data_IF_668395160149
#
_entry.id   IF_668395160149
#
_cell.length_a   1.000
_cell.length_b   1.000
_cell.length_c   1.000
_cell.angle_alpha   90.00
_cell.angle_beta   90.00
_cell.angle_gamma   90.00
#
_symmetry.space_group_name_H-M   'P 1'
#
loop_
_entity.id
_entity.type
_entity.pdbx_description
1 polymer ?
#
# COMPACT_ATOMS: atom_id res chain seq x y z
N UNK A 1 6.30 0.26 9.58
CA UNK A 1 5.58 1.57 9.41
C UNK A 1 3.81 1.55 9.71
N UNK A 2 3.36 2.56 10.62
CA UNK A 2 1.68 1.87 10.78
C UNK A 2 1.16 2.52 9.51
N UNK A 3 1.63 3.36 8.93
CA UNK A 3 1.02 4.01 7.12
C UNK A 3 1.47 2.82 6.57
N UNK A 4 1.88 1.91 6.04
CA UNK A 4 2.30 1.32 5.16
C UNK A 4 1.35 0.63 4.71
N UNK A 5 0.58 0.65 3.81
CA UNK A 5 -0.58 -0.50 2.96
C UNK A 5 -0.41 -1.69 3.17
N UNK A 6 0.67 -2.07 2.54
CA UNK A 6 1.07 -3.47 2.20
C UNK A 6 1.61 -4.09 3.79
N UNK A 7 1.96 -3.52 4.76
CA UNK A 7 2.20 -3.78 6.13
C UNK A 7 1.04 -3.81 6.26
N UNK A 8 -0.04 -3.79 6.41
CA UNK A 8 -1.39 -3.38 6.66
C UNK A 8 -1.67 -4.95 6.52
N UNK A 9 -1.61 -5.58 5.03
CA UNK A 9 -2.24 -6.78 4.86
C UNK A 9 -1.70 -7.96 5.53
N UNK A 10 -0.16 -8.19 6.16
CA UNK A 10 0.31 -9.05 7.30
C UNK A 10 -0.30 -9.07 8.27
N UNK A 11 -1.03 -7.91 8.95
CA UNK A 11 -1.55 -7.68 10.39
C UNK A 11 -2.71 -8.29 10.34
N UNK A 12 -3.28 -8.15 9.14
CA UNK A 12 -4.48 -8.66 8.96
C UNK A 12 -4.77 -9.99 8.87
N UNK A 13 -3.60 -10.12 8.09
CA UNK A 13 -3.71 -11.88 8.09
C UNK A 13 -3.19 -13.04 9.66
N UNK A 14 -2.13 -11.94 10.54
CA UNK A 14 -2.17 -12.14 11.83
C UNK A 14 -3.32 -12.49 12.59
N UNK A 15 -3.93 -11.86 12.58
CA UNK A 15 -4.99 -12.10 13.22
C UNK A 15 -6.36 -12.90 12.60
N UNK A 16 -6.36 -12.76 11.39
CA UNK A 16 -7.17 -14.02 10.46
C UNK A 16 -6.74 -15.31 10.66
N UNK A 17 -5.36 -15.73 10.90
CA UNK A 17 -4.67 -16.64 10.59
C UNK A 17 -4.52 -17.46 12.42
N UNK A 18 -5.25 -16.65 13.74
CA UNK A 18 -4.78 -16.79 14.67
C UNK A 18 -3.00 -16.96 15.49
N UNK A 19 -2.29 -16.06 14.83
CA UNK A 19 -0.77 -15.86 14.57
C UNK A 19 -0.34 -14.45 15.30
N UNK A 20 0.85 -15.03 15.88
CA UNK A 20 1.52 -13.77 16.47
C UNK A 20 3.09 -12.80 15.69
N UNK A 21 2.91 -12.13 15.99
CA UNK A 21 4.57 -11.46 15.52
C UNK A 21 5.02 -10.92 16.22
N UNK A 22 6.44 -10.10 16.83
CA UNK A 22 6.74 -9.29 16.80
C UNK A 22 7.08 -8.13 15.90
N UNK A 23 6.50 -7.24 15.67
CA UNK A 23 6.29 -6.10 15.19
C UNK A 23 7.58 -5.12 15.41
N UNK A 24 8.42 -5.12 13.86
CA UNK A 24 9.81 -3.67 14.31
C UNK A 24 9.15 -2.74 13.09
N UNK A 25 9.17 -1.72 14.19
CA UNK A 25 9.04 0.07 13.45
C UNK A 25 10.12 0.13 12.31
N UNK A 26 10.15 -0.05 11.28
CA UNK A 26 10.80 0.48 10.15
C UNK A 26 10.04 2.10 9.95
N UNK A 27 11.37 3.38 10.15
CA UNK A 27 10.46 4.51 9.62
C UNK A 27 10.52 4.74 8.02
N UNK A 28 9.49 4.68 7.45
CA UNK A 28 9.23 4.81 6.05
C UNK A 28 9.80 6.63 5.41
N UNK A 29 9.31 7.67 6.57
CA UNK A 29 9.82 9.05 6.37
C UNK A 29 11.01 9.15 6.12
N UNK A 30 11.63 8.67 7.26
CA UNK A 30 13.34 9.14 7.50
C UNK A 30 13.43 7.74 5.93
N UNK A 31 13.36 7.28 5.49
CA UNK A 31 13.90 6.14 4.47
C UNK A 31 14.54 5.12 5.64
N UNK A 32 14.62 4.88 6.53
CA UNK A 32 15.18 3.79 7.71
C UNK A 32 15.00 2.18 6.91
N UNK A 33 13.48 1.82 5.22
CA UNK A 33 13.77 1.04 4.85
C UNK A 33 15.04 1.21 4.04
N UNK A 34 15.47 2.02 3.70
CA UNK A 34 17.13 2.58 2.79
C UNK A 34 18.22 1.57 3.63
N UNK A 35 18.40 1.94 5.11
CA UNK A 35 19.58 1.70 5.77
C UNK A 35 20.04 0.23 5.22
N UNK A 36 21.08 0.27 5.13
CA UNK A 36 22.30 -0.72 4.22
C UNK A 36 21.80 -2.12 5.08
N UNK A 37 21.86 -2.31 6.65
CA UNK A 37 21.68 -3.50 7.51
C UNK A 37 19.85 -3.58 6.71
N UNK A 38 18.78 -2.80 6.53
CA UNK A 38 17.82 -3.38 6.34
C UNK A 38 17.61 -4.12 4.76
N UNK A 39 18.29 -3.50 3.82
CA UNK A 39 18.69 -3.88 2.78
C UNK A 39 19.34 -5.34 2.30
N UNK A 40 20.51 -5.86 3.39
CA UNK A 40 20.64 -6.55 3.11
C UNK A 40 19.53 -7.60 3.41
N UNK A 41 18.71 -7.58 4.22
CA UNK A 41 17.30 -8.50 4.36
C UNK A 41 16.38 -8.29 3.37
N UNK A 42 16.52 -7.40 3.22
CA UNK A 42 15.11 -7.35 1.69
C UNK A 42 15.69 -6.10 0.53
N UNK A 43 16.73 -7.19 -0.31
CA UNK A 43 17.13 -5.88 -1.44
C UNK A 43 16.02 -5.16 -1.96
N UNK A 44 14.88 -5.20 -1.67
CA UNK A 44 14.02 -4.61 -2.50
C UNK A 44 14.04 -3.30 -1.74
N UNK A 45 14.20 -3.16 -0.37
CA UNK A 45 13.89 -2.04 0.61
C UNK A 45 12.80 -1.92 1.27
N UNK A 46 11.79 -2.66 0.77
CA UNK A 46 10.17 -2.95 0.49
C UNK A 46 9.38 -2.86 2.04
N UNK A 47 8.39 -2.79 2.45
CA UNK A 47 7.53 -3.62 3.67
C UNK A 47 6.47 -4.07 2.90
N UNK A 48 6.04 -5.19 3.77
CA UNK A 48 6.14 -5.76 4.86
C UNK A 48 7.56 -6.74 4.20
N UNK A 49 8.19 -7.11 5.63
CA UNK A 49 9.43 -7.87 5.69
C UNK A 49 9.21 -9.10 6.72
N UNK A 50 9.46 -10.18 6.58
CA UNK A 50 9.26 -11.04 7.91
C UNK A 50 10.55 -12.07 7.95
N UNK A 51 11.04 -12.25 9.02
CA UNK A 51 11.86 -12.91 9.49
C UNK A 51 11.92 -13.83 10.28
N UNK A 52 12.03 -15.26 9.77
CA UNK A 52 11.50 -16.77 10.87
C UNK A 52 12.62 -17.72 11.08
N UNK A 53 13.30 -18.04 11.75
CA UNK A 53 14.09 -19.19 11.74
C UNK A 53 15.17 -19.17 10.58
N UNK A 54 15.59 -18.28 10.54
CA UNK A 54 16.73 -17.50 9.68
C UNK A 54 16.91 -17.40 8.22
N UNK A 55 15.23 -17.56 7.94
CA UNK A 55 14.83 -17.02 6.14
C UNK A 55 14.17 -15.50 6.46
N UNK A 56 14.16 -14.93 5.71
CA UNK A 56 13.25 -13.57 4.89
C UNK A 56 12.24 -13.83 3.65
N UNK A 57 11.11 -13.25 4.11
CA UNK A 57 10.28 -13.36 3.29
C UNK A 57 9.99 -11.66 3.31
N UNK A 58 10.27 -11.46 1.60
CA UNK A 58 10.61 -9.76 1.47
C UNK A 58 9.47 -9.17 0.38
N UNK A 59 8.63 -10.04 0.34
CA UNK A 59 7.35 -9.12 -0.55
C UNK A 59 5.68 -9.98 0.25
N UNK A 60 4.75 -8.91 0.36
CA UNK A 60 3.43 -9.09 0.46
C UNK A 60 3.30 -10.26 0.41
N UNK A 61 3.11 -11.59 -0.42
CA UNK A 61 2.43 -12.41 -1.58
C UNK A 61 3.33 -13.05 -0.37
N UNK A 62 5.07 -13.09 -0.35
CA UNK A 62 5.38 -14.36 -0.29
C UNK A 62 5.30 -14.18 1.77
N UNK A 63 5.17 -12.78 2.16
CA UNK A 63 4.88 -12.73 3.96
C UNK A 63 3.58 -13.44 4.08
N UNK A 64 2.18 -13.24 3.40
CA UNK A 64 1.01 -14.35 3.75
C UNK A 64 1.15 -15.26 3.28
N UNK A 65 1.69 -15.76 2.48
CA UNK A 65 1.48 -17.34 2.05
C UNK A 65 2.54 -18.16 3.19
N UNK A 66 3.75 -17.33 3.56
CA UNK A 66 4.27 -18.43 4.75
C UNK A 66 3.27 -18.08 6.23
N UNK A 67 2.66 -17.42 6.46
CA UNK A 67 1.96 -17.09 7.40
C UNK A 67 0.71 -18.70 7.45
N UNK A 68 0.10 -18.43 6.46
CA UNK A 68 -1.27 -19.06 5.84
C UNK A 68 -0.33 -20.66 6.22
N UNK A 69 0.82 -21.18 5.41
CA UNK A 69 1.94 -22.35 5.07
C UNK A 69 1.56 -22.72 6.51
N UNK A 70 2.14 -22.16 7.47
CA UNK A 70 2.19 -22.41 9.20
C UNK A 70 0.79 -22.76 10.26
N UNK A 71 0.00 -21.81 9.70
CA UNK A 71 -0.91 -21.89 10.29
C UNK A 71 -2.38 -22.77 10.35
N UNK A 72 -2.76 -23.59 11.51
CA UNK A 72 -3.57 -24.44 11.61
C UNK A 72 -5.06 -23.97 10.94
N UNK A 73 -4.91 -22.80 10.79
CA UNK A 73 -6.50 -22.02 9.78
C UNK A 73 -6.67 -22.26 8.39
N UNK A 74 -7.34 -23.05 8.05
CA UNK A 74 -7.52 -22.78 6.33
C UNK A 74 -8.21 -21.32 5.80
N UNK A 75 -7.77 -21.14 5.04
CA UNK A 75 -8.75 -20.02 4.18
C UNK A 75 -8.12 -20.39 2.99
N UNK A 76 -9.45 -19.74 1.88
CA UNK A 76 -8.96 -19.71 0.62
C UNK A 76 -8.22 -19.34 -0.19
N UNK A 77 -7.74 -20.39 -1.07
CA UNK A 77 -6.04 -19.90 -1.85
C UNK A 77 -6.05 -18.49 -2.12
N UNK A 78 -5.14 -18.13 -2.78
CA UNK A 78 -4.79 -17.18 -3.87
C UNK A 78 -4.91 -17.95 -5.31
N UNK A 79 -6.11 -16.67 -5.90
CA UNK A 79 -6.35 -16.67 -6.80
C UNK A 79 -5.81 -15.08 -7.99
N UNK A 80 -5.72 -14.78 -9.55
CA UNK A 80 -5.33 -14.11 -10.07
C UNK A 80 -5.42 -12.66 -9.70
N UNK A 81 -6.86 -12.30 -8.55
CA UNK A 81 -7.08 -10.87 -7.78
C UNK A 81 -5.82 -10.72 -7.11
N UNK A 82 -5.14 -11.35 -6.08
CA UNK A 82 -3.90 -11.38 -5.32
C UNK A 82 -2.86 -10.43 -6.95
N UNK A 83 -2.47 -11.35 -7.85
CA UNK A 83 -1.93 -10.44 -8.82
C UNK A 83 -2.46 -9.14 -9.54
N UNK A 84 -3.50 -8.75 -9.16
CA UNK A 84 -4.18 -7.83 -10.37
C UNK A 84 -4.23 -6.77 -9.02
N UNK A 85 -4.24 -6.80 -7.82
CA UNK A 85 -4.30 -5.68 -6.70
C UNK A 85 -2.76 -5.17 -6.62
N UNK A 86 -1.64 -5.70 -7.00
CA UNK A 86 -0.50 -5.65 -7.01
C UNK A 86 0.07 -4.83 -8.54
N UNK A 87 -0.69 -4.53 -9.87
CA UNK A 87 -0.43 -3.86 -10.50
C UNK A 87 -0.01 -2.34 -10.20
N UNK A 88 1.03 -2.07 -11.00
CA UNK A 88 1.63 -0.86 -11.25
C UNK A 88 0.37 0.33 -11.57
N UNK A 89 -0.36 -0.29 -12.12
CA UNK A 89 -1.86 0.67 -12.80
C UNK A 89 -3.17 0.83 -11.95
N UNK A 90 -2.73 0.67 -10.31
CA UNK A 90 -3.86 0.65 -9.23
C UNK A 90 -2.60 0.69 -7.61
N UNK A 91 -1.64 1.20 -8.00
CA UNK A 91 -0.35 1.12 -7.06
C UNK A 91 -0.99 2.19 -5.84
N UNK A 92 -1.42 1.61 -4.80
CA UNK A 92 -1.54 2.73 -3.61
C UNK A 92 -0.39 3.74 -3.28
N UNK A 93 0.52 3.17 -3.46
CA UNK A 93 1.79 4.36 -3.00
C UNK A 93 1.94 5.29 -4.29
N UNK A 94 1.81 5.13 -5.09
CA UNK A 94 1.44 6.35 -6.17
C UNK A 94 0.48 7.33 -6.50
N UNK A 95 -1.00 6.34 -5.77
CA UNK A 95 -2.06 7.24 -5.53
C UNK A 95 -2.03 7.84 -4.67
N UNK A 96 -1.14 7.94 -3.60
CA UNK A 96 -0.66 9.06 -2.45
C UNK A 96 -0.21 10.18 -3.20
N UNK A 97 0.71 10.24 -4.12
CA UNK A 97 0.85 11.47 -4.66
C UNK A 97 0.72 11.65 -6.20
N UNK A 98 -0.02 10.95 -6.56
CA UNK A 98 -1.01 11.20 -8.23
C UNK A 98 -1.64 12.67 -8.06
N UNK A 99 -1.60 13.51 -8.78
CA UNK A 99 -2.34 14.69 -9.11
C UNK A 99 -2.52 14.91 -10.68
N UNK A 100 -3.92 15.13 -11.06
CA UNK A 100 -4.39 15.28 -12.13
C UNK A 100 -4.12 16.60 -12.48
N UNK A 101 -4.04 16.87 -11.75
CA UNK A 101 -3.99 18.81 -12.25
C UNK A 101 -3.12 19.74 -11.41
N UNK A 102 -3.05 21.04 -11.82
CA UNK A 102 -2.57 22.05 -10.95
C UNK A 102 -3.28 22.11 -9.67
N UNK A 103 -4.19 22.23 -9.24
CA UNK A 103 -5.12 22.51 -7.79
C UNK A 103 -4.71 21.05 -7.32
N UNK A 104 -4.98 20.21 -7.57
CA UNK A 104 -4.51 18.87 -6.95
C UNK A 104 -2.80 18.35 -6.78
N UNK A 105 -2.01 19.39 -7.48
CA UNK A 105 -0.52 19.12 -7.62
C UNK A 105 -0.27 20.30 -6.11
N UNK A 106 -0.38 21.29 -6.09
CA UNK A 106 -0.52 22.22 -5.14
C UNK A 106 -0.90 21.77 -4.07
N UNK A 107 -2.29 21.23 -3.89
CA UNK A 107 -2.57 20.52 -2.80
C UNK A 107 -1.35 19.04 -1.95
N UNK A 108 -1.15 18.65 -2.90
CA UNK A 108 -0.29 17.26 -2.77
C UNK A 108 1.30 18.40 -2.37
N UNK A 109 1.73 19.18 -2.95
CA UNK A 109 2.93 19.78 -2.69
C UNK A 109 2.97 20.62 -1.34
N UNK A 110 1.95 21.10 -1.02
CA UNK A 110 1.59 21.69 0.40
C UNK A 110 1.56 20.64 1.55
N UNK A 111 1.61 19.36 1.14
CA UNK A 111 0.51 18.31 2.22
C UNK A 111 1.92 17.52 2.73
N UNK A 112 1.74 16.18 3.25
CA UNK A 112 2.13 15.64 4.52
C UNK A 112 2.51 14.90 2.47
N UNK A 113 2.84 15.05 1.74
CA UNK A 113 3.42 14.16 0.42
C UNK A 113 4.43 14.43 0.56
N UNK A 114 4.90 16.13 0.22
CA UNK A 114 5.93 16.54 0.00
C UNK A 114 6.94 16.39 0.58
N UNK A 115 6.40 16.75 2.31
CA UNK A 115 7.41 16.67 3.44
C UNK A 115 7.61 14.92 3.72
N UNK A 116 7.30 13.72 3.67
CA UNK A 116 7.23 12.70 3.26
C UNK A 116 8.62 12.28 2.35
N UNK A 117 8.21 13.06 1.10
CA UNK A 117 8.87 12.42 -0.35
C UNK A 117 10.65 13.40 0.14
N UNK A 118 10.47 14.92 0.73
CA UNK A 118 11.58 15.45 0.92
C UNK A 118 12.47 14.47 1.90
N UNK A 119 11.47 14.36 2.74
CA UNK A 119 12.61 13.78 4.34
C UNK A 119 12.80 12.81 4.22
N UNK A 120 12.57 11.38 3.69
CA UNK A 120 12.90 10.27 2.59
C UNK A 120 13.85 10.58 1.58
N UNK A 121 14.12 11.06 1.05
CA UNK A 121 14.95 11.73 -0.17
C UNK A 121 16.41 11.50 0.38
N UNK A 122 16.51 13.11 1.83
CA UNK A 122 17.10 13.23 2.47
C UNK A 122 17.94 11.47 3.17
N UNK A 123 16.76 11.27 4.04
CA UNK A 123 17.85 9.77 4.49
C UNK A 123 18.08 9.00 3.00
N UNK A 124 17.64 8.70 2.59
CA UNK A 124 17.87 7.65 0.94
C UNK A 124 19.31 8.31 0.96
N UNK A 125 19.84 9.50 0.64
CA UNK A 125 21.16 9.72 0.08
C UNK A 125 22.22 10.04 1.11
N UNK A 126 21.25 9.78 2.82
CA UNK A 126 22.46 9.80 3.67
C UNK A 126 23.15 8.83 3.73
N UNK A 127 22.13 7.13 3.62
CA UNK A 127 21.98 6.25 3.94
C UNK A 127 23.00 5.90 2.86
N UNK A 128 23.20 6.14 1.21
CA UNK A 128 23.72 5.76 -0.09
C UNK A 128 25.10 6.58 0.28
N UNK A 129 25.55 7.56 1.40
CA UNK A 129 27.01 7.89 1.33
C UNK A 129 27.70 6.98 2.44
N UNK A 130 27.60 6.12 2.72
CA UNK A 130 27.75 5.73 3.83
C UNK A 130 28.66 4.49 3.50
N UNK A 131 30.02 3.89 3.71
CA UNK A 131 30.60 2.98 2.97
C UNK A 131 29.47 1.55 2.78
N UNK A 132 28.52 0.96 3.57
CA UNK A 132 28.16 0.11 3.36
C UNK A 132 26.56 0.68 2.12
N UNK A 133 26.57 1.41 2.22
CA UNK A 133 25.57 2.03 1.20
C UNK A 133 26.17 2.30 -0.35
N UNK A 134 27.57 2.14 -0.67
CA UNK A 134 28.10 2.30 -1.31
C UNK A 134 28.21 0.73 -2.55
N UNK A 135 28.47 -0.19 -1.33
CA UNK A 135 28.28 -1.18 -1.70
C UNK A 135 27.36 -2.07 -2.96
N UNK A 136 26.05 -0.86 -2.36
CA UNK A 136 24.47 -1.16 -3.20
C UNK A 136 24.18 -0.04 -4.04
N UNK A 137 25.30 1.00 -4.71
CA UNK A 137 25.22 2.05 -5.42
C UNK A 137 24.21 1.89 -6.58
N UNK A 138 24.07 0.93 -7.43
CA UNK A 138 23.27 0.82 -8.59
C UNK A 138 21.57 0.78 -7.64
N UNK A 139 21.45 0.52 -6.67
CA UNK A 139 20.27 0.24 -6.15
C UNK A 139 19.75 2.09 -5.71
N UNK A 140 20.77 2.50 -4.85
CA UNK A 140 20.36 3.60 -4.52
C UNK A 140 20.91 5.11 -5.36
N UNK A 141 21.18 4.46 -6.47
CA UNK A 141 21.49 5.76 -7.53
C UNK A 141 19.93 5.59 -8.10
N UNK A 142 19.08 4.52 -8.88
CA UNK A 142 18.06 4.23 -9.04
C UNK A 142 16.84 4.67 -8.22
N UNK A 143 17.08 4.32 -6.74
CA UNK A 143 15.78 4.80 -5.65
C UNK A 143 16.16 6.71 -5.56
N UNK A 144 16.95 7.33 -5.82
CA UNK A 144 17.62 8.69 -5.80
C UNK A 144 16.91 9.17 -6.54
N UNK A 145 17.16 8.63 -8.32
CA UNK A 145 16.30 9.41 -9.35
C UNK A 145 15.49 9.18 -9.34
N UNK A 146 14.53 8.10 -8.84
CA UNK A 146 12.74 8.16 -9.14
C UNK A 146 12.52 8.93 -7.50
N UNK A 147 13.00 8.98 -6.29
CA UNK A 147 12.38 10.23 -5.15
C UNK A 147 13.00 11.51 -5.89
N UNK A 148 13.89 11.63 -6.64
CA UNK A 148 14.08 13.53 -7.01
C UNK A 148 13.24 13.56 -8.18
N UNK A 149 13.07 12.75 -9.00
CA UNK A 149 11.82 12.87 -10.07
C UNK A 149 10.68 13.53 -9.37
N UNK A 150 9.79 12.71 -8.61
CA UNK A 150 8.71 12.90 -7.86
C UNK A 150 9.15 15.02 -7.12
N UNK A 151 10.20 14.44 -5.97
CA UNK A 151 10.42 15.92 -5.17
C UNK A 151 10.74 17.25 -6.10
N UNK A 152 10.90 16.95 -7.57
CA UNK A 152 11.08 18.19 -8.21
C UNK A 152 10.13 18.36 -8.33
N UNK A 153 8.82 17.78 -9.26
CA UNK A 153 7.42 17.48 -9.67
C UNK A 153 6.50 18.22 -8.31
N UNK A 154 6.68 17.95 -7.35
CA UNK A 154 6.09 18.68 -6.33
C UNK A 154 6.43 19.94 -5.42
N UNK A 155 8.03 20.69 -6.27
CA UNK A 155 8.04 21.20 -5.60
C UNK A 155 8.64 22.39 -6.79
N UNK A 156 7.87 22.26 -8.37
CA UNK A 156 7.56 23.08 -9.43
C UNK A 156 8.78 23.05 -10.35
N UNK A 157 10.05 22.29 -10.16
CA UNK A 157 11.12 22.18 -10.85
C UNK A 157 11.26 21.52 -11.90
N UNK A 158 10.17 20.15 -12.41
CA UNK A 158 10.07 19.39 -13.09
C UNK A 158 9.99 20.46 -14.71
N UNK A 159 9.87 19.73 -15.93
CA UNK A 159 9.59 20.66 -16.80
C UNK A 159 8.12 20.50 -17.26
N UNK A 160 7.57 21.31 -17.92
CA UNK A 160 5.89 21.26 -18.11
C UNK A 160 5.56 20.31 -18.98
N UNK A 161 6.60 18.94 -19.76
CA UNK A 161 5.76 18.11 -20.15
C UNK A 161 5.46 17.16 -19.68
N UNK A 162 7.00 16.75 -18.18
CA UNK A 162 7.10 16.21 -17.68
C UNK A 162 5.86 16.22 -16.64
N UNK A 163 5.24 17.52 -16.10
CA UNK A 163 4.37 17.61 -15.36
C UNK A 163 2.90 17.20 -16.19
N UNK A 164 2.78 17.25 -17.48
CA UNK A 164 1.51 16.80 -18.08
C UNK A 164 1.59 15.28 -18.25
N UNK A 165 2.75 14.78 -18.39
CA UNK A 165 2.79 13.14 -18.06
C UNK A 165 2.43 12.57 -17.33
N UNK A 166 2.55 13.35 -16.30
CA UNK A 166 2.62 12.69 -14.49
C UNK A 166 0.98 13.36 -14.38
N UNK A 167 0.43 14.26 -15.04
CA UNK A 167 -1.20 14.09 -14.88
C UNK A 167 -1.96 13.08 -15.71
N UNK A 168 -1.23 12.96 -17.15
CA UNK A 168 -2.03 11.99 -17.80
C UNK A 168 -2.23 10.04 -17.18
N UNK A 169 -0.68 9.95 -16.46
CA UNK A 169 -0.90 9.18 -15.78
C UNK A 169 -1.41 8.47 -14.16
N UNK A 170 -1.50 9.86 -13.46
CA UNK A 170 -2.40 9.95 -12.75
C UNK A 170 -3.71 9.55 -12.66
N UNK A 171 -4.30 10.37 -13.82
CA UNK A 171 -5.53 10.25 -14.41
C UNK A 171 -5.69 8.41 -15.00
N UNK A 172 -5.17 7.53 -15.06
CA UNK A 172 -5.04 6.43 -15.92
C UNK A 172 -5.19 5.70 -14.66
N UNK A 173 -4.61 5.94 -13.41
CA UNK A 173 -4.14 5.13 -12.17
C UNK A 173 -5.83 5.15 -11.32
N UNK A 174 -6.29 6.53 -11.42
CA UNK A 174 -7.65 6.33 -10.82
C UNK A 174 -8.76 6.08 -11.42
N UNK A 175 -8.69 5.92 -12.96
CA UNK A 175 -9.79 5.08 -13.28
C UNK A 175 -9.50 4.12 -13.57
N UNK A 176 -8.45 3.12 -13.84
CA UNK A 176 -7.83 1.90 -13.47
C UNK A 176 -8.39 1.55 -11.64
N UNK A 177 -8.19 2.17 -10.98
CA UNK A 177 -8.53 1.85 -9.52
C UNK A 177 -10.32 2.24 -9.63
N UNK A 178 -10.48 2.71 -10.12
CA UNK A 178 -12.25 2.82 -9.92
C UNK A 178 -12.43 1.47 -10.91
N UNK A 179 -12.14 1.70 -11.64
CA UNK A 179 -12.49 -0.16 -12.74
C UNK A 179 -12.27 -1.50 -11.83
N UNK A 180 -11.36 -1.21 -11.01
CA UNK A 180 -11.02 -2.31 -9.93
C UNK A 180 -12.42 -2.77 -9.04
N UNK A 181 -12.14 -1.06 -8.13
CA UNK A 181 -13.47 -1.35 -6.91
C UNK A 181 -14.93 -1.71 -7.72
N UNK A 182 -15.07 -0.99 -8.99
CA UNK A 182 -16.69 -0.93 -9.63
C UNK A 182 -16.71 -2.53 -10.61
N UNK A 183 -15.66 -2.68 -10.81
CA UNK A 183 -16.17 -4.23 -12.02
C UNK A 183 -15.28 -5.57 -11.60
N UNK A 184 -13.97 -5.28 -10.60
CA UNK A 184 -13.02 -6.62 -10.71
C UNK A 184 -13.62 -7.22 -9.77
N UNK A 185 -13.63 -6.07 -8.28
CA UNK A 185 -14.12 -7.01 -7.35
C UNK A 185 -15.17 -7.16 -6.87
N UNK A 186 -16.28 -6.67 -7.70
CA UNK A 186 -17.65 -7.28 -7.22
C UNK A 186 -17.51 -8.66 -8.23
N UNK A 187 -17.25 -8.73 -9.53
CA UNK A 187 -17.15 -9.88 -9.89
C UNK A 187 -16.22 -10.94 -9.50
N UNK A 188 -15.56 -10.64 -8.88
CA UNK A 188 -14.59 -11.62 -8.20
C UNK A 188 -15.20 -12.14 -6.75
N UNK A 189 -16.21 -11.15 -6.09
CA UNK A 189 -16.92 -11.70 -5.22
C UNK A 189 -18.04 -12.90 -5.73
N UNK A 190 -18.52 -14.16 -5.64
CA UNK A 190 -19.14 -14.85 -5.97
C UNK A 190 -20.17 -15.05 -4.87
N UNK A 191 -20.03 -15.96 -3.85
CA UNK A 191 -20.76 -15.92 -3.38
C UNK A 191 -21.05 -15.13 -1.84
N UNK A 192 -20.36 -14.59 -1.44
CA UNK A 192 -19.76 -13.37 -0.67
C UNK A 192 -19.48 -13.80 1.36
N UNK A 193 -19.36 -12.87 2.09
CA UNK A 193 -19.73 -11.42 1.72
C UNK A 193 -17.75 -10.70 1.00
N UNK A 194 -16.84 -11.91 0.96
CA UNK A 194 -15.71 -11.98 0.62
C UNK A 194 -15.19 -12.91 -0.59
N UNK A 195 -14.12 -12.22 -1.25
CA UNK A 195 -13.80 -13.33 -2.09
C UNK A 195 -13.41 -14.36 -1.92
N UNK A 196 -12.64 -14.75 -0.68
CA UNK A 196 -12.60 -16.31 0.04
C UNK A 196 -13.88 -16.88 0.36
N UNK A 197 -15.32 -16.09 0.16
CA UNK A 197 -16.62 -16.94 0.68
C UNK A 197 -16.94 -16.28 1.46
N UNK A 198 -17.62 -16.68 2.70
CA UNK A 198 -18.09 -16.76 4.44
C UNK A 198 -16.63 -15.96 5.22
N UNK A 199 -16.04 -16.45 4.16
CA UNK A 199 -14.59 -15.68 5.44
C UNK A 199 -13.18 -15.17 4.24
N UNK A 200 -12.50 -14.31 4.93
CA UNK A 200 -11.92 -13.35 3.93
C UNK A 200 -10.48 -14.85 3.46
N UNK A 201 -10.09 -15.06 2.60
CA UNK A 201 -8.70 -16.03 1.75
C UNK A 201 -7.99 -14.96 1.46
N UNK A 202 -6.88 -15.38 0.93
CA UNK A 202 -5.84 -15.02 0.58
C UNK A 202 -6.02 -13.32 -0.02
N UNK A 203 -6.97 -13.47 -1.20
CA UNK A 203 -7.18 -12.31 -1.65
C UNK A 203 -7.68 -11.06 -1.41
N UNK A 204 -8.49 -11.70 -0.26
CA UNK A 204 -9.54 -10.82 0.65
C UNK A 204 -8.17 -9.84 1.69
N UNK A 205 -7.05 -10.44 2.11
CA UNK A 205 -6.02 -9.95 2.48
C UNK A 205 -5.41 -8.90 1.80
N UNK A 206 -5.25 -8.80 0.96
CA UNK A 206 -4.29 -7.66 -0.10
C UNK A 206 -5.17 -7.15 -0.26
N UNK A 207 -6.45 -7.02 -1.02
CA UNK A 207 -7.88 -6.13 -0.98
C UNK A 207 -8.17 -5.11 0.04
N UNK A 208 -8.22 -6.00 1.38
CA UNK A 208 -8.54 -5.05 2.38
C UNK A 208 -7.80 -4.06 2.31
N UNK A 209 -6.98 -4.37 2.45
CA UNK A 209 -5.38 -3.49 3.05
C UNK A 209 -5.28 -2.15 2.21
N UNK A 210 -5.39 -2.57 0.72
CA UNK A 210 -5.06 -1.97 -0.56
C UNK A 210 -6.90 -0.89 -0.56
N UNK A 211 -8.06 -1.63 -0.11
CA UNK A 211 -8.79 -0.80 -0.17
C UNK A 211 -9.34 0.56 0.35
N UNK A 212 -8.41 -0.18 1.63
CA UNK A 212 -8.61 0.89 2.75
C UNK A 212 -7.43 2.34 2.72
N UNK A 213 -6.53 1.97 2.30
CA UNK A 213 -5.80 2.90 1.69
C UNK A 213 -6.40 3.51 0.52
N UNK A 214 -7.04 3.08 -0.47
CA UNK A 214 -7.74 4.03 -1.53
C UNK A 214 -8.82 4.69 -1.12
N UNK A 215 -9.28 3.76 -0.17
CA UNK A 215 -10.51 5.08 0.97
C UNK A 215 -10.19 6.43 2.15
N UNK A 216 -8.65 6.00 2.45
CA UNK A 216 -7.90 7.02 3.13
C UNK A 216 -8.18 8.25 2.41
N UNK A 217 -7.01 7.82 1.21
CA UNK A 217 -6.65 8.79 -0.18
C UNK A 217 -7.86 9.33 -0.70
N UNK A 218 -9.14 8.48 -0.67
CA UNK A 218 -10.25 9.47 -1.13
C UNK A 218 -10.81 10.32 0.00
N UNK A 219 -10.39 10.86 1.14
CA UNK A 219 -10.66 11.67 2.22
C UNK A 219 -11.06 10.71 3.55
N UNK A 220 -11.44 9.58 3.63
CA UNK A 220 -12.18 8.56 4.77
C UNK A 220 -10.93 8.57 5.31
N UNK A 221 -11.00 9.02 6.55
CA UNK A 221 -10.09 9.28 8.39
C UNK A 221 -10.58 7.74 8.93
N UNK A 222 -11.61 7.54 8.90
CA UNK A 222 -11.86 6.42 9.77
C UNK A 222 -13.08 5.58 8.65
N UNK A 223 -12.78 4.02 9.61
CA UNK A 223 -13.20 3.14 8.76
C UNK A 223 -14.54 2.77 8.45
N UNK A 224 -15.87 3.59 9.37
CA UNK A 224 -17.20 4.05 8.77
C UNK A 224 -16.93 4.38 7.92
N UNK A 225 -16.29 5.72 7.43
CA UNK A 225 -16.71 6.55 6.51
C UNK A 225 -15.89 6.58 5.16
N UNK A 226 -15.07 4.95 5.26
CA UNK A 226 -14.73 4.81 3.92
C UNK A 226 -15.38 4.12 2.93
N UNK A 227 -16.78 3.93 2.77
CA UNK A 227 -17.80 3.72 1.55
C UNK A 227 -18.15 5.34 1.25
N UNK A 228 -18.33 6.00 1.99
CA UNK A 228 -18.79 7.50 1.81
C UNK A 228 -17.39 8.51 0.74
N UNK A 229 -16.34 7.99 1.68
CA UNK A 229 -15.27 9.04 1.17
C UNK A 229 -15.20 7.84 -0.42
N UNK A 230 -15.32 7.14 -0.58
CA UNK A 230 -15.38 6.09 -2.19
C UNK A 230 -16.46 6.48 -3.05
N UNK A 231 -17.62 7.01 -2.64
CA UNK A 231 -18.84 7.26 -3.14
C UNK A 231 -18.38 8.64 -3.50
N UNK A 232 -18.08 9.85 -2.82
CA UNK A 232 -17.42 11.24 -3.10
C UNK A 232 -16.48 10.64 -3.96
N UNK A 233 -15.66 10.20 -4.12
CA UNK A 233 -14.71 10.13 -5.06
C UNK A 233 -14.96 9.62 -6.65
N UNK A 234 -15.84 8.56 -6.57
CA UNK A 234 -16.28 7.94 -7.56
C UNK A 234 -17.79 7.69 -8.73
N UNK A 235 -18.03 8.39 -7.55
CA UNK A 235 -19.59 8.01 -7.73
C UNK A 235 -20.20 6.71 -6.87
N UNK A 236 -21.79 6.41 -6.83
CA UNK A 236 -22.01 5.27 -6.52
C UNK A 236 -21.58 3.83 -6.41
N UNK A 237 -20.99 3.88 -5.11
CA UNK A 237 -20.03 2.33 -4.62
C UNK A 237 -21.30 1.40 -5.07
N UNK A 238 -20.46 0.50 -5.61
CA UNK A 238 -21.28 -1.39 -6.03
C UNK A 238 -21.85 -1.98 -4.71
N UNK A 239 -23.22 -2.77 -4.53
CA UNK A 239 -23.07 -2.89 -3.36
C UNK A 239 -22.64 -4.08 -2.57
N UNK A 240 -22.51 -4.52 -3.45
CA UNK A 240 -21.29 -5.92 -3.22
C UNK A 240 -20.30 -5.45 -2.50
N UNK A 241 -19.44 -4.54 -3.22
CA UNK A 241 -18.30 -3.63 -2.44
C UNK A 241 -19.11 -3.15 -1.11
N UNK A 242 -19.64 -2.55 -1.00
CA UNK A 242 -20.38 -2.02 0.59
C UNK A 242 -20.46 -3.05 1.64
N UNK A 243 -20.87 -4.27 1.14
CA UNK A 243 -20.92 -5.59 1.94
C UNK A 243 -19.44 -5.92 2.24
N UNK A 244 -18.42 -6.25 1.27
CA UNK A 244 -17.29 -6.63 1.75
C UNK A 244 -16.48 -6.01 2.66
N UNK A 245 -16.89 -4.18 2.55
CA UNK A 245 -16.09 -3.50 3.27
C UNK A 245 -16.97 -3.67 4.57
N UNK A 246 -17.77 -3.58 4.66
CA UNK A 246 -19.10 -3.89 5.94
C UNK A 246 -18.13 -5.08 6.85
N UNK A 247 -18.53 -6.12 5.59
CA UNK A 247 -18.04 -7.42 6.65
C UNK A 247 -16.13 -7.19 6.87
N UNK A 248 -15.72 -6.20 6.37
CA UNK A 248 -14.23 -6.19 6.87
C UNK A 248 -14.14 -5.64 8.32
N UNK A 249 -14.48 -4.50 8.46
CA UNK A 249 -14.18 -3.34 9.57
C UNK A 249 -15.48 -4.09 11.04
N UNK A 250 -15.84 -5.15 10.29
CA UNK A 250 -16.28 -5.64 11.75
C UNK A 250 -15.93 -6.89 12.27
N UNK A 251 -14.40 -7.13 11.25
CA UNK A 251 -13.76 -8.06 11.72
C UNK A 251 -12.46 -8.04 12.97
N UNK A 252 -12.52 -8.92 14.17
CA UNK A 252 -11.70 -8.31 14.75
C UNK A 252 -9.82 -8.47 14.55
N UNK A 253 -9.77 -8.97 13.47
CA UNK A 253 -8.08 -8.67 12.36
C UNK A 253 -8.37 -6.99 12.16
N UNK A 254 -9.30 -6.41 11.73
CA UNK A 254 -8.97 -5.10 11.31
C UNK A 254 -9.05 -4.56 12.68
N UNK A 255 -9.29 -4.39 13.73
CA UNK A 255 -9.41 -3.83 15.06
C UNK A 255 -7.16 -3.45 14.74
N UNK A 256 -6.99 -5.10 15.19
CA UNK A 256 -5.61 -5.33 15.25
C UNK A 256 -4.51 -4.49 13.85
N UNK A 257 -5.45 -4.30 12.64
CA UNK A 257 -4.22 -3.73 11.27
C UNK A 257 -4.73 -1.85 11.69
N UNK A 258 -5.70 -1.55 12.05
CA UNK A 258 -6.35 -0.32 11.69
C UNK A 258 -7.07 -0.05 13.87
N UNK A 259 -5.82 0.06 14.30
CA UNK A 259 -6.54 0.51 15.89
C UNK A 259 -7.51 1.87 16.17
N UNK A 260 -8.12 1.86 16.72
CA UNK A 260 -9.26 3.40 16.81
C UNK A 260 -9.50 3.05 15.51
N UNK A 261 -10.24 2.43 14.64
CA UNK A 261 -10.13 2.26 13.66
C UNK A 261 -9.87 3.54 12.37
N UNK A 262 -8.67 3.80 12.55
CA UNK A 262 -8.21 4.60 11.69
C UNK A 262 -7.28 4.26 10.17
N UNK A 263 -8.03 4.52 9.38
CA UNK A 263 -7.61 4.17 8.47
C UNK A 263 -6.01 4.59 7.70
N UNK A 264 -5.51 4.58 6.99
CA UNK A 264 -4.45 4.66 6.70
C UNK A 264 -3.56 4.44 4.96
#
# INVERSE_FOLDING_TARGET
FPHSVWAAAPHLALGELGLDADPKVVNLIEGANFDPEFVKVNPHATLPTLTHEGKSFTSTVAVINYLVSISSTKIAPETSITKVVHEDKIDPNFAFVASRNDEELAKTSSGFANIFTSTRLGGLKKFAATPEGQVHKAFYDKQITSISGVHALLNGQAPDEVKQGFFNVSTALWESIKSFIFETLPAAITVGPFIGGSRPGIDDLHVGAWLARIAFLSGGQKSDQGVAALEKRFGPVPEKVKVYWSAWIARDSWVGAYPDNVLH
#
